data_IF_721509899729
#
_entry.id   IF_721509899729
#
_cell.length_a   1.000
_cell.length_b   1.000
_cell.length_c   1.000
_cell.angle_alpha   90.00
_cell.angle_beta   90.00
_cell.angle_gamma   90.00
#
_symmetry.space_group_name_H-M   'P 1'
#
loop_
_entity.id
_entity.type
_entity.pdbx_description
1 polymer ?
#
# COMPACT_ATOMS: atom_id res chain seq x y z
N UNK A 1 4.69 7.92 9.66
CA UNK A 1 4.54 8.36 8.54
C UNK A 1 3.35 8.28 8.36
N UNK A 2 3.14 9.82 7.94
CA UNK A 2 1.58 10.01 7.61
C UNK A 2 0.87 9.68 6.16
N UNK A 3 0.09 9.02 5.74
CA UNK A 3 -0.44 9.24 3.96
C UNK A 3 -1.17 10.36 4.07
N UNK A 4 -1.01 11.63 3.23
CA UNK A 4 -2.11 12.05 2.79
C UNK A 4 -3.23 12.48 2.40
N UNK A 5 -4.15 12.28 3.08
CA UNK A 5 -5.80 12.27 2.92
C UNK A 5 -6.14 13.11 1.78
N UNK A 6 -5.43 13.84 0.68
CA UNK A 6 -5.77 14.19 -0.66
C UNK A 6 -5.17 12.61 -1.35
N UNK A 7 -4.09 12.22 -1.26
CA UNK A 7 -3.96 11.17 -2.08
C UNK A 7 -4.79 10.33 -2.23
N UNK A 8 -5.32 9.80 -0.60
CA UNK A 8 -6.46 8.37 -0.69
C UNK A 8 -7.65 8.98 -1.22
N UNK A 9 -8.10 10.30 -1.41
CA UNK A 9 -9.02 10.65 -1.97
C UNK A 9 -9.14 10.37 -3.11
N UNK A 10 -8.21 10.58 -4.04
CA UNK A 10 -7.66 10.40 -5.40
C UNK A 10 -7.42 9.16 -5.66
N UNK A 11 -6.89 8.54 -4.86
CA UNK A 11 -7.33 6.69 -5.20
C UNK A 11 -8.52 6.65 -5.09
N UNK A 12 -8.95 6.77 -4.35
CA UNK A 12 -10.26 6.53 -4.16
C UNK A 12 -11.74 6.55 -5.40
N UNK A 13 -11.01 7.29 -6.26
CA UNK A 13 -12.03 8.14 -6.81
C UNK A 13 -11.41 7.58 -8.60
N UNK A 14 -10.00 6.60 -8.52
CA UNK A 14 -9.60 5.72 -9.80
C UNK A 14 -8.39 6.03 -10.06
N UNK A 15 -7.82 7.61 -9.41
CA UNK A 15 -6.77 8.22 -10.17
C UNK A 15 -4.99 7.28 -10.29
N UNK A 16 -4.83 7.05 -11.11
CA UNK A 16 -3.68 5.72 -11.01
C UNK A 16 -2.52 6.16 -10.58
N UNK A 17 -2.23 7.73 -11.06
CA UNK A 17 -0.81 8.60 -10.85
C UNK A 17 -0.86 8.86 -9.45
N UNK A 18 -1.97 8.89 -8.74
CA UNK A 18 -1.80 8.59 -6.92
C UNK A 18 -1.86 7.56 -6.45
N UNK A 19 -2.19 6.70 -6.83
CA UNK A 19 -1.92 5.28 -6.00
C UNK A 19 -0.62 4.54 -6.84
N UNK A 20 -0.03 5.22 -8.25
CA UNK A 20 1.74 4.73 -8.44
C UNK A 20 2.50 5.87 -6.87
N UNK A 21 2.32 7.11 -6.82
CA UNK A 21 2.46 7.91 -5.66
C UNK A 21 3.21 7.09 -4.65
N UNK A 22 1.43 6.49 -4.04
CA UNK A 22 1.47 5.61 -2.86
C UNK A 22 2.29 4.68 -2.67
N UNK A 23 2.35 3.19 -3.97
CA UNK A 23 3.21 2.18 -3.72
C UNK A 23 4.37 3.16 -3.82
N UNK A 24 5.32 4.19 -4.28
CA UNK A 24 6.41 4.41 -4.20
C UNK A 24 6.47 4.65 -2.37
N UNK A 25 5.96 5.22 -1.55
CA UNK A 25 6.01 5.64 -0.40
C UNK A 25 6.32 4.60 0.33
N UNK A 26 5.07 3.30 0.16
CA UNK A 26 5.46 2.13 1.31
C UNK A 26 6.02 0.84 0.28
N UNK A 27 5.98 1.05 -0.53
CA UNK A 27 6.51 -0.33 -1.19
C UNK A 27 7.68 -0.58 -0.89
N UNK A 28 9.13 -0.38 -0.33
CA UNK A 28 9.98 -0.64 0.32
C UNK A 28 10.04 -1.18 1.51
N UNK A 29 9.21 -0.20 2.03
CA UNK A 29 8.94 -1.01 3.79
C UNK A 29 7.90 -1.99 3.90
N UNK A 30 6.90 -2.13 3.13
CA UNK A 30 5.87 -3.06 3.41
C UNK A 30 6.75 -4.57 2.56
N UNK A 31 7.49 -4.67 1.84
CA UNK A 31 8.72 -5.56 1.03
C UNK A 31 9.89 -5.49 2.57
N UNK A 32 10.33 -4.96 2.97
CA UNK A 32 11.05 -5.60 4.06
C UNK A 32 10.14 -6.20 5.24
N UNK A 33 9.21 -5.67 5.54
CA UNK A 33 8.22 -6.08 6.45
C UNK A 33 7.90 -7.69 6.01
N UNK A 34 7.59 -7.92 4.97
CA UNK A 34 7.39 -9.14 4.38
C UNK A 34 8.20 -9.81 4.14
N UNK A 35 9.45 -9.33 3.88
CA UNK A 35 10.82 -10.38 3.70
C UNK A 35 11.45 -10.79 4.97
N UNK A 36 10.92 -10.12 6.78
CA UNK A 36 11.30 -10.45 7.65
C UNK A 36 10.40 -11.65 8.39
N UNK A 37 9.56 -12.14 7.56
CA UNK A 37 8.44 -13.49 7.69
C UNK A 37 8.93 -14.71 7.02
N UNK A 38 8.75 -14.22 5.75
CA UNK A 38 8.89 -15.25 4.69
C UNK A 38 10.38 -15.62 4.56
N UNK A 39 11.07 -14.71 4.38
CA UNK A 39 12.68 -14.76 4.40
C UNK A 39 12.89 -15.26 2.78
N UNK A 40 12.22 -15.29 1.99
CA UNK A 40 12.77 -15.50 0.19
C UNK A 40 11.86 -14.55 -0.33
N UNK A 41 12.70 -13.85 -1.23
CA UNK A 41 12.71 -12.66 -1.89
C UNK A 41 11.76 -12.90 -2.74
N UNK A 42 11.51 -14.31 -3.91
CA UNK A 42 10.06 -14.26 -4.82
C UNK A 42 9.46 -14.39 -4.47
N UNK A 43 9.30 -14.90 -2.90
CA UNK A 43 7.68 -14.93 -2.21
C UNK A 43 7.38 -13.48 -1.56
N UNK A 44 8.43 -12.88 -1.11
CA UNK A 44 8.09 -11.35 -0.42
C UNK A 44 7.55 -10.83 -1.86
N UNK A 45 8.33 -10.83 -3.09
CA UNK A 45 7.82 -9.57 -3.86
C UNK A 45 6.27 -10.41 -4.85
N UNK A 46 6.31 -11.53 -4.39
CA UNK A 46 4.72 -11.89 -4.42
C UNK A 46 3.44 -11.41 -4.11
N UNK A 47 3.86 -11.57 -2.51
CA UNK A 47 2.84 -11.23 -1.37
C UNK A 47 3.02 -9.53 -1.56
N UNK A 48 3.62 -8.93 -1.53
CA UNK A 48 3.45 -7.34 -2.16
C UNK A 48 2.51 -6.73 -2.99
N UNK A 49 2.83 -7.89 -4.16
CA UNK A 49 2.01 -7.44 -5.04
C UNK A 49 0.61 -7.52 -5.10
N UNK A 50 0.26 -8.53 -4.41
CA UNK A 50 -1.16 -8.69 -3.59
C UNK A 50 -1.50 -8.06 -2.95
N UNK A 51 -1.04 -7.72 -1.93
CA UNK A 51 -1.30 -6.59 -1.32
C UNK A 51 -1.65 -5.40 -1.74
N UNK A 52 -0.85 -4.61 -2.60
CA UNK A 52 -1.58 -3.86 -3.17
C UNK A 52 -2.30 -3.40 -4.26
N UNK A 53 -2.36 -5.02 -4.59
CA UNK A 53 -4.12 -5.10 -5.98
C UNK A 53 -4.79 -5.22 -4.62
N UNK A 54 -5.28 -5.63 -3.93
CA UNK A 54 -6.02 -5.71 -3.05
C UNK A 54 -6.36 -4.13 -2.23
N UNK A 55 -5.18 -3.74 -2.28
CA UNK A 55 -6.00 -2.39 -1.34
C UNK A 55 -6.22 -1.56 -2.93
N UNK A 56 -5.82 -1.58 -4.65
CA UNK A 56 -6.24 -1.09 -5.38
C UNK A 56 -7.73 -1.06 -5.39
N UNK A 57 -8.09 -2.40 -5.11
CA UNK A 57 -9.51 -3.30 -5.34
C UNK A 57 -10.63 -2.77 -4.46
N UNK A 58 -10.07 -2.62 -3.16
CA UNK A 58 -10.75 -1.60 -1.98
C UNK A 58 -10.34 -0.37 -1.77
N UNK A 59 -10.12 0.33 -2.97
CA UNK A 59 -9.86 2.04 -2.67
C UNK A 59 -10.61 2.80 -2.30
N UNK A 60 -11.95 2.27 -2.53
CA UNK A 60 -12.72 3.07 -2.26
C UNK A 60 -13.42 2.93 -0.46
N UNK A 61 -12.41 1.89 -0.25
CA UNK A 61 -13.05 1.39 1.41
C UNK A 61 -11.80 1.68 2.01
N UNK A 62 -10.76 2.48 2.08
CA UNK A 62 -9.38 2.64 2.97
C UNK A 62 -9.87 3.22 3.91
N UNK A 63 -8.74 2.83 4.92
CA UNK A 63 -8.85 3.75 6.08
C UNK A 63 -7.85 5.23 5.38
N UNK A 64 -8.48 6.26 6.17
CA UNK A 64 -7.93 7.59 5.92
C UNK A 64 -6.29 7.62 7.04
N UNK A 65 -5.86 8.82 6.11
CA UNK A 65 -4.75 9.64 6.94
C UNK A 65 -3.66 8.42 7.52
N UNK A 66 -3.60 8.66 9.07
CA UNK A 66 -2.76 7.92 10.12
C UNK A 66 -3.14 6.82 9.85
N UNK A 67 -4.45 6.46 9.62
CA UNK A 67 -4.85 4.96 9.97
C UNK A 67 -4.88 3.87 9.44
N UNK A 68 -4.09 4.84 7.74
CA UNK A 68 -3.91 3.62 6.35
C UNK A 68 -2.87 2.94 7.20
N UNK A 69 -1.59 3.82 6.81
CA UNK A 69 -0.83 3.36 7.82
C UNK A 69 -0.49 2.07 8.90
N UNK A 70 -1.58 2.16 9.85
CA UNK A 70 -2.20 0.79 10.34
C UNK A 70 -2.54 -0.04 9.95
N UNK A 71 -3.30 0.33 9.15
CA UNK A 71 -3.88 -0.73 8.30
C UNK A 71 -3.36 -1.29 7.29
N UNK A 72 -1.95 -0.98 7.11
CA UNK A 72 -1.26 -1.35 5.68
C UNK A 72 0.61 -2.63 6.97
N UNK A 73 0.19 -2.42 7.91
CA UNK A 73 0.62 -2.76 8.65
C UNK A 73 0.32 -3.49 10.03
#
# INVERSE_FOLDING_TARGET
MHTDPVLLEKIAAGDEQAFALLLDQYRGKVFSHVLTYVKMYDEAVEIVQDIFIKIWIQRERLPEGKDFSAYLF
#
